data_IF_242423038807
#
_entry.id   IF_242423038807
#
_cell.length_a   1.000
_cell.length_b   1.000
_cell.length_c   1.000
_cell.angle_alpha   90.00
_cell.angle_beta   90.00
_cell.angle_gamma   90.00
#
_symmetry.space_group_name_H-M   'P 1'
#
loop_
_entity.id
_entity.type
_entity.pdbx_description
1 polymer ?
#
# COMPACT_ATOMS: atom_id res chain seq x y z
N UNK A 1 -26.12 -6.10 -16.48
CA UNK A 1 -26.79 -6.58 -15.47
C UNK A 1 -26.92 -5.89 -14.25
N UNK A 2 -28.06 -4.25 -14.97
CA UNK A 2 -27.79 -3.37 -13.80
C UNK A 2 -29.44 -2.87 -13.52
N UNK A 3 -30.54 -4.22 -14.34
CA UNK A 3 -31.79 -3.59 -14.18
C UNK A 3 -32.11 -3.88 -12.59
N UNK A 4 -32.52 -2.97 -12.28
CA UNK A 4 -33.75 -2.29 -10.94
C UNK A 4 -32.47 -2.21 -10.16
N UNK A 5 -31.04 -1.30 -10.34
CA UNK A 5 -30.58 -1.10 -9.22
C UNK A 5 -31.00 0.52 -8.74
N UNK A 6 -31.89 0.71 -8.05
CA UNK A 6 -31.84 2.18 -7.24
C UNK A 6 -31.16 3.40 -7.68
N UNK A 7 -30.03 3.17 -7.42
CA UNK A 7 -29.17 4.64 -7.54
C UNK A 7 -28.85 4.20 -9.25
N UNK A 8 -29.31 3.67 -9.86
CA UNK A 8 -28.73 3.65 -11.54
C UNK A 8 -29.95 4.49 -12.02
N UNK A 9 -31.65 3.90 -11.77
CA UNK A 9 -32.81 4.81 -11.89
C UNK A 9 -32.79 6.09 -11.17
N UNK A 10 -32.10 6.12 -10.09
CA UNK A 10 -32.31 7.95 -9.34
C UNK A 10 -30.78 8.77 -10.49
N UNK A 11 -29.77 8.43 -10.66
CA UNK A 11 -28.90 8.91 -11.55
C UNK A 11 -29.34 9.40 -13.15
N UNK A 12 -30.17 8.55 -13.51
CA UNK A 12 -30.90 8.42 -14.41
C UNK A 12 -31.83 9.82 -14.17
N UNK A 13 -32.65 9.82 -13.51
CA UNK A 13 -33.58 10.66 -13.16
C UNK A 13 -33.33 11.92 -12.61
N UNK A 14 -32.38 11.90 -12.21
CA UNK A 14 -31.55 13.12 -11.61
C UNK A 14 -30.61 13.53 -12.98
N UNK A 15 -30.63 13.08 -13.91
CA UNK A 15 -29.66 13.52 -15.11
C UNK A 15 -30.69 14.00 -16.06
N UNK A 16 -32.20 12.94 -16.07
CA UNK A 16 -33.01 13.89 -17.05
C UNK A 16 -33.93 15.35 -16.38
N UNK A 17 -33.86 15.55 -14.97
CA UNK A 17 -34.07 16.67 -14.86
C UNK A 17 -33.21 17.38 -14.38
N UNK A 18 -32.00 17.78 -14.83
CA UNK A 18 -30.68 18.87 -15.00
C UNK A 18 -30.83 18.59 -16.29
N UNK A 19 -30.87 17.90 -17.45
CA UNK A 19 -30.24 18.14 -18.61
C UNK A 19 -31.62 18.64 -19.41
N UNK A 20 -32.94 18.08 -19.39
CA UNK A 20 -33.83 18.00 -20.40
C UNK A 20 -35.27 18.99 -19.76
N UNK A 21 -34.55 19.21 -18.73
CA UNK A 21 -35.83 19.69 -17.88
C UNK A 21 -37.12 18.87 -17.34
N UNK A 22 -36.49 17.56 -17.61
CA UNK A 22 -37.58 16.98 -16.86
C UNK A 22 -38.06 15.86 -17.87
N UNK A 23 -37.93 16.49 -19.38
CA UNK A 23 -38.42 16.13 -20.50
C UNK A 23 -37.80 14.43 -20.96
N UNK A 24 -38.47 13.41 -20.77
CA UNK A 24 -38.66 12.06 -21.22
C UNK A 24 -38.29 12.15 -22.40
N UNK A 25 -39.05 12.38 -23.22
CA UNK A 25 -39.08 12.27 -24.89
C UNK A 25 -38.19 13.20 -25.54
N UNK A 26 -37.99 14.11 -25.06
CA UNK A 26 -36.41 14.46 -25.44
C UNK A 26 -35.28 13.73 -25.40
N UNK A 27 -35.17 12.90 -23.94
CA UNK A 27 -33.80 12.30 -23.83
C UNK A 27 -34.27 11.31 -24.68
N UNK A 28 -35.11 10.85 -24.91
CA UNK A 28 -35.13 9.37 -25.48
C UNK A 28 -34.73 9.51 -27.03
N UNK A 29 -35.30 10.86 -27.71
CA UNK A 29 -34.54 11.36 -28.74
C UNK A 29 -33.38 10.86 -29.33
N UNK A 30 -32.67 11.73 -28.68
CA UNK A 30 -30.95 11.31 -29.10
C UNK A 30 -30.60 10.10 -28.97
N UNK A 31 -31.22 9.65 -29.85
CA UNK A 31 -30.53 7.79 -30.13
C UNK A 31 -30.00 7.22 -28.76
N UNK A 32 -30.34 7.57 -27.72
CA UNK A 32 -30.05 6.97 -26.44
C UNK A 32 -30.65 5.99 -26.13
N UNK A 33 -30.00 4.60 -27.07
CA UNK A 33 -30.53 3.06 -26.77
C UNK A 33 -30.75 3.06 -25.55
N UNK A 34 -32.14 2.62 -25.34
CA UNK A 34 -32.42 1.91 -24.41
C UNK A 34 -31.66 0.95 -23.08
N UNK A 35 -30.86 1.43 -22.30
CA UNK A 35 -29.94 0.89 -21.03
C UNK A 35 -29.24 -0.10 -21.48
N UNK A 36 -27.73 -0.16 -22.48
CA UNK A 36 -27.13 -1.09 -22.00
C UNK A 36 -25.76 -0.83 -21.63
N UNK A 37 -25.91 0.22 -20.79
CA UNK A 37 -24.80 0.35 -19.98
C UNK A 37 -24.72 1.70 -19.27
N UNK A 38 -24.79 1.59 -17.90
CA UNK A 38 -24.79 2.55 -16.99
C UNK A 38 -23.59 3.64 -17.17
N UNK A 39 -22.32 2.73 -17.72
CA UNK A 39 -21.29 3.40 -17.91
C UNK A 39 -21.28 4.17 -19.01
N UNK A 40 -22.16 4.40 -20.24
CA UNK A 40 -22.31 5.78 -20.98
C UNK A 40 -22.68 6.89 -19.99
N UNK A 41 -23.68 7.02 -19.28
CA UNK A 41 -24.78 7.78 -18.32
C UNK A 41 -23.18 8.34 -17.46
N UNK A 42 -22.75 7.98 -16.72
CA UNK A 42 -21.27 7.95 -15.80
C UNK A 42 -20.24 8.91 -16.59
N UNK A 43 -19.86 8.04 -17.84
CA UNK A 43 -18.81 9.05 -19.05
C UNK A 43 -19.71 10.36 -19.23
N UNK A 44 -20.72 10.49 -19.57
CA UNK A 44 -21.05 11.72 -20.07
C UNK A 44 -21.17 13.05 -18.28
N UNK A 45 -22.00 12.20 -17.20
CA UNK A 45 -21.53 12.83 -16.52
C UNK A 45 -20.36 13.44 -15.84
N UNK A 46 -19.20 12.24 -15.85
CA UNK A 46 -17.41 12.57 -15.55
C UNK A 46 -17.54 13.40 -16.38
N UNK A 47 -17.33 13.07 -18.24
CA UNK A 47 -16.61 14.43 -18.84
C UNK A 47 -16.93 16.10 -18.30
N UNK A 48 -18.08 16.28 -17.85
CA UNK A 48 -18.86 17.47 -17.53
C UNK A 48 -17.96 17.99 -16.34
N UNK A 49 -17.44 16.95 -15.52
CA UNK A 49 -16.91 17.50 -14.00
C UNK A 49 -15.62 18.02 -14.34
N UNK A 50 -15.28 19.35 -13.52
CA UNK A 50 -13.80 20.02 -13.66
C UNK A 50 -12.86 19.29 -13.15
N UNK A 51 -11.81 19.33 -13.96
CA UNK A 51 -10.64 18.98 -13.56
C UNK A 51 -10.16 18.40 -12.10
N UNK A 52 -10.31 19.35 -11.04
CA UNK A 52 -10.66 19.11 -10.07
C UNK A 52 -11.40 18.70 -9.13
N UNK A 53 -12.86 18.22 -9.38
CA UNK A 53 -13.85 17.43 -9.54
C UNK A 53 -13.47 15.96 -9.59
N UNK A 54 -13.42 15.86 -11.17
CA UNK A 54 -12.66 14.67 -11.32
C UNK A 54 -11.26 13.51 -10.81
N UNK A 55 -10.13 15.00 -10.02
CA UNK A 55 -9.50 14.63 -9.59
C UNK A 55 -9.80 14.00 -7.66
N UNK A 56 -10.43 14.63 -7.58
CA UNK A 56 -11.21 14.68 -6.37
C UNK A 56 -11.96 12.90 -6.25
N UNK A 57 -12.55 12.80 -7.39
CA UNK A 57 -13.26 11.35 -7.07
C UNK A 57 -12.36 10.27 -7.67
N UNK A 58 -11.37 10.70 -8.16
CA UNK A 58 -10.10 9.57 -8.22
C UNK A 58 -9.51 9.53 -6.96
N UNK A 59 -9.11 10.44 -6.39
CA UNK A 59 -8.85 10.41 -4.92
C UNK A 59 -9.86 9.52 -4.03
N UNK A 60 -11.34 9.64 -4.01
CA UNK A 60 -11.80 9.04 -3.31
C UNK A 60 -11.74 7.56 -3.69
N UNK A 61 -11.37 7.32 -4.70
CA UNK A 61 -11.77 5.85 -5.79
C UNK A 61 -10.69 5.47 -4.55
N UNK A 62 -9.36 5.43 -5.02
CA UNK A 62 -8.34 5.44 -4.24
C UNK A 62 -7.68 4.99 -2.87
N UNK A 63 -9.15 5.96 -1.99
CA UNK A 63 -9.03 5.47 -0.80
C UNK A 63 -9.64 4.72 0.24
N UNK A 64 -11.00 4.50 -0.92
CA UNK A 64 -11.73 3.34 -0.47
C UNK A 64 -12.45 3.16 0.91
N UNK A 65 -12.16 4.07 1.42
CA UNK A 65 -13.18 4.14 2.72
C UNK A 65 -13.44 5.98 2.72
N UNK A 66 -14.43 6.35 3.68
CA UNK A 66 -14.85 7.64 3.93
C UNK A 66 -13.62 8.25 4.67
N UNK A 67 -13.44 9.38 3.52
CA UNK A 67 -12.48 10.24 3.94
C UNK A 67 -12.56 11.82 4.25
N UNK A 68 -12.44 12.45 5.06
CA UNK A 68 -12.29 13.29 5.45
C UNK A 68 -11.59 14.43 4.67
N UNK A 69 -12.32 15.93 4.56
CA UNK A 69 -11.55 17.07 3.76
C UNK A 69 -10.42 17.22 3.84
N UNK A 70 -9.61 17.14 5.06
CA UNK A 70 -8.41 17.96 5.57
C UNK A 70 -7.29 16.54 4.91
N UNK A 71 -7.83 15.44 4.59
CA UNK A 71 -6.79 14.31 4.00
C UNK A 71 -7.08 13.83 2.55
N UNK A 72 -8.24 14.25 1.97
CA UNK A 72 -8.12 14.90 0.31
C UNK A 72 -7.61 15.70 -0.10
N UNK A 73 -7.48 16.84 0.82
CA UNK A 73 -6.68 18.35 0.65
C UNK A 73 -5.00 17.72 0.35
N UNK A 74 -4.73 16.54 1.86
CA UNK A 74 -3.55 16.61 1.42
C UNK A 74 -2.67 15.69 0.42
N UNK A 75 -3.87 15.28 -0.28
CA UNK A 75 -2.80 14.65 -1.21
C UNK A 75 -3.22 15.57 -2.75
N UNK A 76 -3.62 16.27 -2.61
CA UNK A 76 -3.95 17.46 -3.62
C UNK A 76 -2.20 18.47 -3.86
N UNK A 77 -1.54 17.40 -4.87
CA UNK A 77 0.03 18.17 -4.86
C UNK A 77 -0.31 19.90 -5.02
N UNK A 78 -1.12 20.35 -5.84
CA UNK A 78 -1.03 21.93 -5.58
C UNK A 78 -1.73 22.49 -4.74
N UNK A 79 -1.32 23.42 -3.79
CA UNK A 79 -2.10 23.76 -2.97
C UNK A 79 -3.19 24.56 -3.01
N UNK A 80 -4.12 24.13 -3.54
CA UNK A 80 -5.60 24.22 -4.27
C UNK A 80 -6.22 25.17 -2.59
N UNK A 81 -7.01 26.06 -3.27
CA UNK A 81 -7.81 27.06 -2.14
C UNK A 81 -8.74 26.06 -1.13
N UNK A 82 -8.45 25.94 0.00
CA UNK A 82 -10.01 25.18 0.45
C UNK A 82 -10.83 25.77 -0.12
N UNK A 83 -11.53 27.18 -0.35
CA UNK A 83 -12.78 27.23 -0.76
C UNK A 83 -12.96 26.25 -2.09
N UNK A 84 -12.00 26.64 -2.85
CA UNK A 84 -12.62 25.63 -4.38
C UNK A 84 -12.54 24.18 -3.63
N UNK A 85 -12.05 23.74 -3.12
CA UNK A 85 -12.18 22.03 -3.03
C UNK A 85 -13.08 21.86 -2.54
N UNK A 86 -14.07 22.86 -1.24
CA UNK A 86 -15.47 22.58 -0.82
C UNK A 86 -16.45 22.64 -1.54
N UNK A 87 -16.24 24.00 -2.67
CA UNK A 87 -17.19 24.17 -3.84
C UNK A 87 -17.32 23.25 -4.66
N UNK A 88 -16.25 22.33 -4.79
CA UNK A 88 -16.01 21.07 -6.04
C UNK A 88 -16.93 20.13 -5.26
N UNK A 89 -16.63 19.81 -3.58
CA UNK A 89 -17.11 18.71 -3.14
C UNK A 89 -18.50 18.87 -2.42
N UNK A 90 -19.13 20.15 -2.86
CA UNK A 90 -20.71 20.71 -2.76
C UNK A 90 -21.01 20.14 -4.04
N UNK A 91 -20.18 20.05 -5.41
CA UNK A 91 -20.79 20.30 -6.77
C UNK A 91 -20.96 18.55 -6.84
N UNK A 92 -19.86 17.62 -6.16
CA UNK A 92 -20.38 16.31 -6.75
C UNK A 92 -21.46 15.60 -5.30
N UNK A 93 -21.67 16.37 -4.33
CA UNK A 93 -22.78 15.76 -3.64
C UNK A 93 -24.42 16.45 -4.56
N UNK A 94 -24.27 17.46 -4.72
CA UNK A 94 -25.69 17.23 -5.37
C UNK A 94 -26.01 17.06 -6.69
N UNK A 95 -24.63 16.64 -7.10
CA UNK A 95 -24.69 15.65 -8.89
C UNK A 95 -25.27 13.61 -8.11
N UNK A 96 -24.77 13.82 -7.18
CA UNK A 96 -25.01 12.44 -6.10
C UNK A 96 -24.25 11.59 -6.36
N UNK A 97 -22.66 11.81 -6.55
CA UNK A 97 -21.43 11.41 -7.38
C UNK A 97 -21.19 10.55 -5.66
N UNK A 98 -21.15 11.85 -4.59
CA UNK A 98 -20.43 11.31 -3.54
C UNK A 98 -21.62 11.20 -2.30
N UNK A 99 -20.94 10.76 -0.77
CA UNK A 99 -21.75 10.34 0.15
C UNK A 99 -21.13 11.30 1.32
N UNK A 100 -21.83 11.50 1.75
CA UNK A 100 -21.14 12.06 3.25
C UNK A 100 -22.06 11.44 4.39
N UNK A 101 -20.67 11.12 5.63
CA UNK A 101 -21.18 10.62 6.85
C UNK A 101 -20.54 11.41 7.98
N UNK A 102 -20.58 11.01 8.92
CA UNK A 102 -19.59 11.77 10.13
C UNK A 102 -18.22 11.36 10.43
N UNK A 103 -17.59 10.30 9.80
CA UNK A 103 -16.05 9.83 9.19
C UNK A 103 -15.79 10.18 7.76
N UNK A 104 -16.16 11.09 6.87
CA UNK A 104 -16.14 12.09 5.83
C UNK A 104 -17.02 11.75 4.60
N UNK A 105 -15.99 11.95 3.27
CA UNK A 105 -16.89 11.61 1.91
C UNK A 105 -16.62 10.02 1.79
N UNK A 106 -17.16 9.47 0.82
CA UNK A 106 -17.47 8.30 0.54
C UNK A 106 -18.14 8.10 -1.17
N UNK A 107 -17.56 6.84 -2.14
CA UNK A 107 -18.47 6.94 -3.14
C UNK A 107 -19.10 5.62 -2.66
N UNK A 108 -20.15 5.42 -3.52
CA UNK A 108 -21.15 4.15 -3.76
C UNK A 108 -20.18 3.15 -4.63
N UNK A 109 -20.41 2.03 -4.06
CA UNK A 109 -19.78 1.03 -4.79
C UNK A 109 -19.80 0.75 -6.63
N UNK A 110 -20.84 1.53 -6.86
CA UNK A 110 -20.67 1.62 -8.73
C UNK A 110 -20.24 2.30 -9.17
N UNK A 111 -20.44 3.63 -8.42
CA UNK A 111 -19.19 4.66 -9.12
C UNK A 111 -17.71 4.08 -8.37
N UNK A 112 -17.25 3.18 -7.17
CA UNK A 112 -16.35 2.91 -7.39
C UNK A 112 -15.45 2.41 -8.15
N UNK A 113 -16.38 1.19 -8.75
CA UNK A 113 -15.97 0.33 -9.99
C UNK A 113 -15.86 1.17 -11.19
N UNK A 114 -16.69 1.73 -11.29
CA UNK A 114 -16.33 2.81 -12.78
C UNK A 114 -15.46 3.58 -12.10
N UNK A 115 -15.29 4.57 -11.69
CA UNK A 115 -13.55 5.18 -11.65
C UNK A 115 -12.74 4.71 -11.34
N UNK A 116 -12.16 3.44 -11.03
CA UNK A 116 -11.31 2.43 -10.89
C UNK A 116 -10.89 2.34 -12.53
N UNK A 117 -12.44 1.83 -12.97
CA UNK A 117 -11.75 1.08 -14.44
C UNK A 117 -11.17 2.79 -15.19
N UNK A 118 -12.04 3.67 -15.18
CA UNK A 118 -10.95 4.92 -16.01
C UNK A 118 -10.34 5.27 -15.43
N UNK A 119 -9.84 5.16 -14.26
CA UNK A 119 -8.22 5.42 -13.52
C UNK A 119 -7.29 4.55 -14.26
N UNK A 120 -7.50 3.25 -14.35
CA UNK A 120 -6.88 2.19 -15.06
C UNK A 120 -6.89 2.58 -16.47
N UNK A 121 -7.89 2.91 -17.34
CA UNK A 121 -8.00 3.20 -18.46
C UNK A 121 -7.09 4.38 -19.10
N UNK A 122 -6.90 5.42 -18.04
CA UNK A 122 -6.49 6.72 -18.57
C UNK A 122 -4.66 6.30 -17.99
N UNK A 123 -4.59 6.10 -16.91
CA UNK A 123 -3.20 5.37 -16.24
C UNK A 123 -2.72 4.70 -17.33
N UNK A 124 -3.03 3.76 -17.87
CA UNK A 124 -2.57 2.42 -18.87
C UNK A 124 -2.08 3.07 -20.26
N UNK A 125 -3.14 4.46 -20.52
CA UNK A 125 -2.51 5.09 -21.93
C UNK A 125 -1.51 6.06 -21.54
N UNK A 126 -1.48 6.46 -20.75
CA UNK A 126 -0.26 7.93 -20.60
C UNK A 126 0.92 7.07 -19.76
N UNK A 127 1.05 5.51 -19.64
CA UNK A 127 2.56 5.22 -19.13
C UNK A 127 2.76 4.31 -20.32
N UNK A 128 1.49 3.79 -21.15
CA UNK A 128 2.15 3.87 -22.71
C UNK A 128 2.41 4.80 -23.79
N UNK A 129 2.24 6.03 -23.79
CA UNK A 129 2.80 7.15 -24.56
C UNK A 129 3.66 7.68 -24.03
N UNK A 130 4.04 7.95 -22.59
CA UNK A 130 4.92 8.59 -21.91
C UNK A 130 4.53 10.12 -21.33
N UNK A 131 3.71 10.19 -21.96
CA UNK A 131 2.53 11.67 -21.57
C UNK A 131 1.93 11.41 -20.20
N UNK A 132 2.62 12.12 -18.90
CA UNK A 132 2.24 11.72 -17.88
C UNK A 132 1.25 12.98 -17.29
N UNK A 133 -0.11 12.55 -17.03
CA UNK A 133 -0.86 13.73 -16.64
C UNK A 133 -1.35 13.12 -15.23
N UNK A 134 -2.57 12.39 -15.22
CA UNK A 134 -2.66 11.80 -14.43
C UNK A 134 -2.03 11.33 -13.06
N UNK A 135 -1.10 10.53 -13.72
CA UNK A 135 0.31 9.12 -13.15
C UNK A 135 0.65 10.80 -12.36
N UNK A 136 1.14 11.88 -12.19
CA UNK A 136 1.57 12.76 -11.84
C UNK A 136 0.74 13.39 -10.33
N UNK A 137 -0.74 12.86 -10.69
CA UNK A 137 -1.51 13.65 -9.88
C UNK A 137 -2.33 12.68 -8.77
N UNK A 138 -2.08 11.72 -9.21
CA UNK A 138 -2.79 10.29 -8.46
C UNK A 138 -2.37 9.69 -7.84
N UNK A 139 -1.83 9.09 -6.24
CA UNK A 139 -1.32 7.91 -5.69
C UNK A 139 -2.16 6.97 -6.32
N UNK A 140 -1.38 5.30 -7.02
CA UNK A 140 -2.89 4.13 -7.04
C UNK A 140 -2.75 3.53 -6.07
N UNK A 141 -1.81 3.46 -5.25
CA UNK A 141 -1.28 2.74 -3.67
C UNK A 141 -0.52 3.67 -2.92
N UNK A 142 -1.60 3.63 -1.55
CA UNK A 142 -1.38 4.62 -0.49
C UNK A 142 -0.22 3.68 0.36
N UNK A 143 1.07 3.93 0.50
CA UNK A 143 1.91 2.75 1.90
C UNK A 143 1.28 3.15 3.33
N UNK A 144 0.43 4.61 3.33
CA UNK A 144 0.41 5.10 4.62
C UNK A 144 -1.11 4.27 5.13
N UNK A 145 -1.78 3.81 4.02
CA UNK A 145 -3.26 3.12 4.17
C UNK A 145 -3.21 1.65 5.15
N UNK A 146 -4.29 1.31 5.72
CA UNK A 146 -4.13 -0.16 6.12
C UNK A 146 -3.57 -0.64 5.76
N UNK A 147 -3.76 -2.03 6.17
CA UNK A 147 -3.10 -3.68 5.44
C UNK A 147 -4.46 -4.08 4.49
N UNK A 148 -5.27 -3.57 4.58
CA UNK A 148 -6.29 -4.49 3.78
C UNK A 148 -7.15 -3.60 2.75
N UNK A 149 -6.83 -1.93 3.36
CA UNK A 149 -7.00 -1.59 1.86
C UNK A 149 -6.15 -0.88 0.58
N UNK A 150 -4.93 -1.02 1.30
CA UNK A 150 -3.71 -1.50 0.47
C UNK A 150 -3.77 -2.13 -0.26
N UNK A 151 -4.17 -4.00 0.04
CA UNK A 151 -4.35 -5.15 -0.65
C UNK A 151 -5.61 -4.67 -1.43
N UNK A 152 -6.56 -3.97 -0.85
CA UNK A 152 -7.77 -4.13 -2.16
C UNK A 152 -6.87 -2.83 -3.22
N UNK A 153 -6.36 -1.75 -2.87
CA UNK A 153 -5.99 -1.04 -4.16
C UNK A 153 -5.12 -1.71 -5.44
N UNK A 154 -4.42 -2.52 -4.18
CA UNK A 154 -3.38 -3.67 -5.41
C UNK A 154 -3.92 -4.65 -6.09
N UNK A 155 -5.14 -5.12 -5.92
CA UNK A 155 -6.25 -6.30 -6.41
C UNK A 155 -6.86 -5.40 -7.01
N UNK A 156 -7.55 -4.79 -7.57
CA UNK A 156 -8.65 -3.74 -7.88
C UNK A 156 -7.58 -2.79 -9.18
N UNK A 157 -6.40 -2.11 -8.80
CA UNK A 157 -5.94 -0.67 -9.36
C UNK A 157 -4.60 -2.14 -10.37
N UNK A 158 -3.67 -1.58 -9.20
CA UNK A 158 -2.47 -2.07 -9.74
C UNK A 158 -2.41 -3.72 -10.19
N UNK A 159 -3.24 -4.56 -10.26
CA UNK A 159 -2.95 -5.83 -10.84
C UNK A 159 -3.76 -5.94 -12.09
N UNK A 160 -4.90 -5.67 -12.74
CA UNK A 160 -5.22 -4.90 -13.96
C UNK A 160 -4.52 -4.24 -14.52
N UNK A 161 -4.10 -2.72 -13.86
CA UNK A 161 -3.50 -1.85 -14.97
C UNK A 161 -2.25 -2.82 -15.30
N UNK A 162 -1.41 -3.16 -14.48
CA UNK A 162 -0.36 -4.30 -14.76
C UNK A 162 -0.15 -5.25 -15.94
N UNK A 163 -1.48 -6.28 -15.77
CA UNK A 163 -1.89 -6.97 -16.83
C UNK A 163 -2.14 -5.99 -17.81
N UNK A 164 -3.31 -4.95 -18.29
CA UNK A 164 -2.60 -4.21 -19.31
C UNK A 164 -2.46 -3.72 -20.02
N UNK A 165 -0.90 -3.26 -19.05
CA UNK A 165 0.35 -2.53 -19.78
C UNK A 165 1.06 -3.79 -20.32
N UNK A 166 1.12 -4.90 -19.61
CA UNK A 166 2.36 -6.09 -19.93
C UNK A 166 1.53 -6.73 -21.48
N UNK A 167 0.32 -6.39 -21.69
CA UNK A 167 -0.73 -7.12 -22.66
C UNK A 167 0.11 -6.04 -24.27
N UNK A 168 -0.10 -4.90 -23.73
CA UNK A 168 -0.17 -3.62 -24.65
C UNK A 168 1.27 -3.57 -25.29
N UNK A 169 2.77 -3.70 -24.14
CA UNK A 169 3.84 -3.38 -24.36
C UNK A 169 4.75 -4.43 -24.26
N UNK A 170 3.94 -5.59 -24.34
CA UNK A 170 4.53 -7.10 -24.49
C UNK A 170 6.28 -6.89 -24.05
N UNK A 171 6.96 -7.47 -24.48
CA UNK A 171 8.67 -7.43 -24.15
C UNK A 171 9.08 -6.40 -23.95
N UNK A 172 8.48 -4.63 -24.79
CA UNK A 172 9.30 -3.66 -24.17
C UNK A 172 8.93 -3.02 -22.95
N UNK A 173 7.98 -3.74 -22.56
CA UNK A 173 7.67 -3.12 -21.05
C UNK A 173 8.66 -2.84 -19.78
N UNK A 174 9.82 -3.53 -19.83
CA UNK A 174 10.64 -2.86 -18.79
C UNK A 174 11.83 -1.61 -19.23
N UNK A 175 12.18 -2.09 -20.42
CA UNK A 175 12.56 -1.03 -20.83
C UNK A 175 12.12 0.13 -21.53
N UNK A 176 10.58 0.12 -21.23
CA UNK A 176 9.63 1.38 -21.60
C UNK A 176 9.56 2.05 -20.55
N UNK A 177 9.56 1.26 -19.20
CA UNK A 177 9.56 1.96 -17.88
C UNK A 177 10.29 2.57 -17.31
N UNK A 178 11.89 1.94 -17.66
CA UNK A 178 13.28 2.61 -17.45
C UNK A 178 13.22 3.87 -18.36
N UNK A 179 12.90 4.00 -19.57
CA UNK A 179 12.71 5.12 -20.20
C UNK A 179 11.78 6.50 -19.91
N UNK A 180 10.81 6.38 -19.40
CA UNK A 180 10.09 7.34 -18.27
C UNK A 180 10.55 7.75 -17.38
N UNK A 181 11.32 6.61 -16.61
CA UNK A 181 12.07 6.98 -15.27
C UNK A 181 12.95 7.58 -15.61
N UNK A 182 13.71 7.64 -17.16
CA UNK A 182 14.81 8.72 -17.10
C UNK A 182 14.39 10.15 -17.64
N UNK A 183 13.37 10.35 -18.30
CA UNK A 183 12.54 11.33 -18.67
C UNK A 183 12.14 12.22 -17.36
N UNK A 184 11.67 11.20 -16.49
CA UNK A 184 11.35 12.21 -15.28
C UNK A 184 12.35 12.69 -14.46
N UNK A 185 13.31 11.98 -14.44
CA UNK A 185 14.79 12.87 -14.07
C UNK A 185 15.93 13.67 -14.59
N UNK A 186 15.49 14.11 -15.98
CA UNK A 186 15.57 15.11 -16.71
C UNK A 186 14.57 16.61 -16.64
N UNK A 187 13.25 16.31 -15.34
CA UNK A 187 12.82 17.50 -15.33
C UNK A 187 13.63 18.54 -13.66
N UNK A 188 14.02 19.79 -14.54
CA UNK A 188 14.34 20.58 -13.39
C UNK A 188 13.76 22.00 -13.76
N UNK A 189 13.42 22.59 -11.89
CA UNK A 189 13.46 22.15 -11.02
C UNK A 189 12.61 20.71 -10.59
N UNK A 190 12.63 20.22 -9.47
CA UNK A 190 11.91 19.08 -9.43
C UNK A 190 10.80 19.67 -8.85
N UNK A 191 9.24 19.01 -8.93
CA UNK A 191 8.61 19.18 -8.94
C UNK A 191 7.65 18.23 -8.30
N UNK A 192 6.65 18.05 -6.98
CA UNK A 192 6.05 16.82 -6.04
C UNK A 192 5.38 15.96 -7.19
N UNK A 193 5.45 15.28 -7.71
CA UNK A 193 4.82 14.39 -8.22
C UNK A 193 4.57 12.63 -7.63
N UNK A 194 3.13 11.80 -7.72
CA UNK A 194 3.15 10.69 -7.90
C UNK A 194 3.52 9.66 -9.00
N UNK A 195 4.02 10.19 -9.92
CA UNK A 195 4.50 9.11 -11.23
C UNK A 195 5.44 7.74 -10.84
N UNK A 196 6.72 8.28 -10.28
CA UNK A 196 7.79 7.25 -10.00
C UNK A 196 7.33 6.41 -9.27
N UNK A 197 6.56 7.20 -7.66
CA UNK A 197 6.45 5.93 -6.76
C UNK A 197 5.21 4.67 -7.49
N UNK A 198 4.48 5.55 -8.46
CA UNK A 198 3.41 4.62 -9.02
C UNK A 198 4.38 3.76 -9.89
N UNK A 199 5.08 3.83 -10.61
CA UNK A 199 5.98 3.25 -11.37
C UNK A 199 6.53 2.04 -10.47
N UNK A 200 7.23 2.42 -9.40
CA UNK A 200 7.73 1.66 -8.83
C UNK A 200 7.06 0.73 -7.89
N UNK A 201 5.75 1.21 -7.28
CA UNK A 201 4.60 -0.14 -6.93
C UNK A 201 4.38 -0.43 -7.79
N UNK A 202 4.08 -0.34 -9.14
CA UNK A 202 3.80 -1.53 -10.11
C UNK A 202 4.21 -2.62 -10.55
N UNK A 203 5.53 -2.21 -10.69
CA UNK A 203 7.19 -2.64 -10.88
C UNK A 203 6.93 -3.92 -9.70
N UNK A 204 6.61 -3.81 -8.62
CA UNK A 204 6.84 -4.62 -7.62
C UNK A 204 5.96 -5.45 -7.52
N UNK A 205 4.65 -4.95 -7.77
CA UNK A 205 3.31 -5.59 -7.71
C UNK A 205 3.84 -6.66 -9.03
N UNK A 206 4.10 -6.25 -9.60
CA UNK A 206 4.11 -7.45 -11.10
C UNK A 206 5.25 -8.46 -10.78
N UNK A 207 6.11 -8.11 -9.95
CA UNK A 207 7.61 -8.97 -9.25
C UNK A 207 8.66 -8.92 -10.38
N UNK A 208 8.66 -7.37 -10.95
CA UNK A 208 9.73 -7.47 -11.84
C UNK A 208 10.97 -7.33 -10.86
N UNK A 209 12.18 -8.05 -11.38
CA UNK A 209 13.59 -8.01 -11.00
C UNK A 209 13.63 -6.49 -11.06
N UNK A 210 14.29 -5.50 -10.22
CA UNK A 210 14.68 -4.45 -10.16
C UNK A 210 16.11 -4.20 -10.34
N UNK A 211 16.78 -4.92 -10.29
CA UNK A 211 18.17 -4.62 -10.32
C UNK A 211 18.47 -4.24 -11.19
N UNK A 212 19.76 -3.07 -11.31
CA UNK A 212 20.24 -1.85 -12.37
C UNK A 212 19.19 -0.96 -12.62
N UNK A 213 17.82 -0.29 -11.98
CA UNK A 213 16.83 0.40 -11.84
C UNK A 213 17.58 1.64 -11.19
N UNK A 214 17.47 2.60 -12.18
CA UNK A 214 18.22 4.02 -11.28
C UNK A 214 16.43 4.62 -11.23
N UNK A 215 15.84 4.81 -9.58
CA UNK A 215 15.24 5.81 -9.19
C UNK A 215 15.79 7.20 -8.28
N UNK A 216 17.43 7.27 -8.33
CA UNK A 216 17.51 8.49 -8.08
C UNK A 216 17.37 9.95 -8.20
N UNK A 217 17.22 10.82 -7.58
CA UNK A 217 16.71 12.46 -7.59
C UNK A 217 14.80 12.18 -8.25
N UNK A 218 14.33 11.27 -8.25
CA UNK A 218 12.91 10.99 -8.26
C UNK A 218 11.83 11.26 -7.00
N UNK A 219 10.90 11.48 -6.70
CA UNK A 219 10.13 11.40 -6.29
C UNK A 219 9.17 10.13 -6.16
N UNK A 220 9.32 9.05 -5.16
CA UNK A 220 9.19 7.82 -4.83
C UNK A 220 8.32 8.36 -3.38
N UNK A 221 6.95 9.05 -3.82
CA UNK A 221 5.50 9.34 -2.83
C UNK A 221 4.93 7.92 -2.73
N UNK A 222 4.74 7.60 -1.06
CA UNK A 222 3.45 6.28 -1.45
C UNK A 222 4.10 5.00 -1.80
N UNK A 223 5.26 4.86 -1.55
CA UNK A 223 5.72 3.65 -2.16
C UNK A 223 5.60 2.91 -0.87
N UNK A 224 5.42 1.36 -1.25
CA UNK A 224 5.43 0.85 0.05
C UNK A 224 6.35 -0.66 -0.57
N UNK A 225 7.59 -0.48 0.72
CA UNK A 225 8.76 -1.16 0.06
C UNK A 225 9.01 -2.53 1.29
N UNK A 226 7.83 -2.59 2.19
CA UNK A 226 7.76 -3.24 3.30
C UNK A 226 8.33 -4.83 3.01
N UNK A 227 9.50 -5.17 3.49
CA UNK A 227 9.88 -6.87 3.15
C UNK A 227 10.26 -6.83 1.71
N UNK A 228 10.48 -6.01 1.34
CA UNK A 228 11.15 -6.42 -0.22
C UNK A 228 13.16 -6.07 -0.04
N UNK A 229 13.75 -6.69 -0.83
CA UNK A 229 15.12 -6.52 -1.23
C UNK A 229 15.27 -6.09 -2.63
N UNK A 230 15.59 -4.65 -2.63
CA UNK A 230 16.18 -3.57 -3.64
C UNK A 230 17.63 -3.56 -4.28
N UNK A 231 17.55 -4.87 -4.17
CA UNK A 231 19.38 -4.95 -4.36
C UNK A 231 20.10 -4.29 -5.40
N UNK A 232 20.92 -3.43 -5.57
CA UNK A 232 21.28 -2.77 -7.06
C UNK A 232 20.34 -2.30 -7.17
N UNK A 233 19.61 -1.25 -6.81
CA UNK A 233 18.59 0.35 -7.09
C UNK A 233 18.93 0.85 -6.35
N UNK A 234 19.28 1.75 -7.50
CA UNK A 234 19.69 3.16 -7.60
C UNK A 234 18.44 4.56 -6.63
N UNK A 235 18.70 4.80 -5.42
CA UNK A 235 17.74 5.46 -4.52
C UNK A 235 18.13 6.98 -4.07
N UNK A 236 19.38 7.21 -5.07
CA UNK A 236 19.91 8.15 -4.16
C UNK A 236 19.44 9.46 -4.55
N UNK A 237 19.48 10.53 -3.24
CA UNK A 237 18.43 11.74 -3.48
C UNK A 237 17.07 11.50 -4.02
N UNK A 238 16.32 10.38 -3.68
CA UNK A 238 15.42 10.28 -4.31
C UNK A 238 13.94 10.94 -2.89
N UNK A 239 13.09 11.61 -3.09
CA UNK A 239 12.13 12.23 -1.82
C UNK A 239 10.96 11.10 -1.54
N UNK A 240 11.59 10.42 -0.30
CA UNK A 240 10.88 9.02 0.06
C UNK A 240 9.45 9.86 0.90
N UNK A 241 8.89 10.75 0.44
CA UNK A 241 7.70 10.96 1.64
C UNK A 241 6.89 10.13 1.17
N UNK A 242 6.00 10.24 2.40
CA UNK A 242 4.94 9.06 2.90
C UNK A 242 5.29 7.43 2.11
N UNK A 243 6.51 6.82 1.86
CA UNK A 243 6.55 5.76 1.30
C UNK A 243 6.73 4.94 2.80
N UNK A 244 6.64 3.81 3.14
CA UNK A 244 7.11 2.72 4.04
C UNK A 244 8.18 1.97 3.74
N UNK A 245 9.39 2.05 4.69
CA UNK A 245 10.23 0.67 4.11
C UNK A 245 10.06 -0.30 5.41
N UNK A 246 10.01 -0.17 6.18
CA UNK A 246 10.43 -1.24 7.49
C UNK A 246 9.15 -2.00 7.59
N UNK A 247 9.21 -3.40 7.19
CA UNK A 247 9.19 -4.47 8.33
C UNK A 247 9.36 -3.64 9.48
N UNK A 248 8.74 -3.12 10.31
CA UNK A 248 9.22 -2.30 11.91
C UNK A 248 9.84 -3.39 12.42
N UNK A 249 11.14 -3.36 12.82
CA UNK A 249 11.97 -3.61 14.31
C UNK A 249 11.29 -2.66 15.36
N UNK A 250 10.16 -3.41 15.73
CA UNK A 250 9.94 -3.17 16.80
C UNK A 250 11.17 -3.54 17.75
N UNK A 251 11.25 -2.38 19.18
CA UNK A 251 12.46 -1.77 19.59
C UNK A 251 12.85 -3.23 20.20
N UNK A 252 13.87 -3.10 19.35
CA UNK A 252 14.93 -4.40 20.01
C UNK A 252 15.29 -4.46 21.79
N UNK A 253 15.21 -5.47 22.38
CA UNK A 253 15.08 -5.90 23.25
C UNK A 253 16.41 -6.83 23.93
N UNK A 254 17.26 -7.21 23.09
CA UNK A 254 18.20 -7.91 23.41
C UNK A 254 18.62 -8.98 22.10
N UNK A 255 20.13 -9.05 22.04
CA UNK A 255 20.99 -9.68 20.92
C UNK A 255 21.34 -10.84 21.17
N UNK A 256 21.89 -12.24 20.74
CA UNK A 256 22.59 -12.94 21.09
C UNK A 256 23.20 -13.58 19.51
N UNK A 257 24.51 -13.70 19.30
CA UNK A 257 25.38 -14.51 18.43
C UNK A 257 25.05 -16.51 18.77
N UNK A 258 25.23 -17.20 18.07
CA UNK A 258 25.08 -18.48 18.02
C UNK A 258 26.52 -18.88 18.22
N UNK A 259 26.99 -19.86 18.64
CA UNK A 259 28.47 -19.85 19.42
C UNK A 259 29.70 -20.34 18.58
N UNK A 260 28.80 -20.96 16.92
CA UNK A 260 29.54 -20.65 15.62
C UNK A 260 30.11 -19.83 15.18
N UNK A 261 29.30 -18.57 15.58
CA UNK A 261 29.35 -16.87 14.97
C UNK A 261 28.27 -17.15 13.82
N UNK A 262 27.54 -17.82 13.39
CA UNK A 262 27.36 -17.83 11.60
C UNK A 262 25.53 -17.26 11.83
N UNK A 263 25.07 -16.96 13.16
CA UNK A 263 23.62 -16.90 13.35
C UNK A 263 23.79 -15.33 14.44
N UNK A 264 22.66 -14.74 14.37
CA UNK A 264 22.48 -13.77 15.07
C UNK A 264 20.68 -13.79 15.29
N UNK A 265 20.28 -14.29 16.97
CA UNK A 265 18.99 -14.22 17.55
C UNK A 265 19.16 -12.80 17.58
N UNK A 266 17.45 -12.39 17.56
CA UNK A 266 17.40 -10.75 18.09
C UNK A 266 15.57 -11.23 18.53
N UNK A 267 15.62 -10.60 19.86
CA UNK A 267 14.15 -10.56 20.62
C UNK A 267 13.66 -8.98 20.78
N UNK A 268 12.36 -9.19 19.94
CA UNK A 268 12.02 -7.75 20.07
C UNK A 268 10.93 -7.51 20.88
N UNK A 269 10.08 -6.31 20.90
CA UNK A 269 9.27 -5.33 22.26
C UNK A 269 7.72 -6.60 21.67
N UNK A 270 7.40 -6.99 20.28
CA UNK A 270 6.27 -7.25 19.84
C UNK A 270 6.60 -8.85 20.05
N UNK A 271 7.16 -9.44 20.80
CA UNK A 271 7.21 -10.78 21.04
C UNK A 271 7.86 -11.62 19.77
N UNK A 272 8.33 -11.27 18.43
CA UNK A 272 9.01 -12.30 17.56
C UNK A 272 10.88 -11.83 18.38
N UNK A 273 10.42 -13.22 17.50
CA UNK A 273 12.70 -13.38 17.36
C UNK A 273 12.59 -13.53 15.91
N UNK A 274 13.89 -13.06 16.18
CA UNK A 274 14.19 -12.99 14.26
C UNK A 274 15.54 -13.46 14.57
N UNK A 275 16.17 -14.31 13.54
CA UNK A 275 17.17 -15.34 13.20
C UNK A 275 17.80 -14.84 12.03
N UNK A 276 19.01 -13.91 12.15
CA UNK A 276 19.72 -13.63 10.80
C UNK A 276 21.04 -14.57 10.87
N UNK A 277 21.52 -14.07 9.34
CA UNK A 277 22.75 -14.92 8.85
C UNK A 277 23.82 -13.65 9.19
N UNK A 278 25.27 -14.12 9.90
CA UNK A 278 26.08 -13.36 10.11
C UNK A 278 26.94 -13.03 8.87
N UNK A 279 26.87 -14.00 8.01
CA UNK A 279 28.29 -13.32 6.72
C UNK A 279 27.78 -12.79 5.67
N UNK A 280 26.31 -12.42 5.52
CA UNK A 280 25.55 -12.16 4.36
C UNK A 280 24.26 -10.73 5.45
N UNK A 281 24.61 -10.87 6.39
CA UNK A 281 23.19 -9.84 7.01
C UNK A 281 22.14 -10.19 6.41
N UNK A 282 21.23 -11.52 5.84
CA UNK A 282 20.15 -12.00 5.42
C UNK A 282 19.08 -12.71 6.52
N UNK A 283 17.89 -12.40 6.81
CA UNK A 283 16.78 -12.21 7.91
C UNK A 283 16.39 -14.01 7.45
N UNK A 284 17.16 -15.12 8.35
CA UNK A 284 16.94 -16.50 7.63
C UNK A 284 15.12 -16.69 7.97
N UNK A 285 14.84 -16.73 9.49
CA UNK A 285 13.38 -17.07 10.14
C UNK A 285 12.77 -15.56 10.98
N UNK A 286 11.71 -16.02 11.01
CA UNK A 286 10.93 -15.15 12.37
C UNK A 286 10.02 -15.84 12.77
N UNK A 287 10.33 -16.21 14.17
CA UNK A 287 9.50 -17.07 15.34
C UNK A 287 8.88 -15.93 16.31
N UNK A 288 7.33 -16.65 15.94
CA UNK A 288 6.16 -16.17 16.66
C UNK A 288 6.06 -17.48 17.88
N UNK A 289 5.49 -16.79 18.58
CA UNK A 289 5.23 -17.81 19.85
C UNK A 289 4.43 -17.03 21.47
N UNK A 290 5.89 -16.33 21.55
CA UNK A 290 5.76 -15.48 22.51
C UNK A 290 4.42 -13.98 22.79
N UNK A 291 3.91 -14.01 23.75
CA UNK A 291 2.70 -12.88 23.58
C UNK A 291 2.81 -11.42 24.04
N UNK A 292 4.29 -11.14 24.39
CA UNK A 292 4.86 -10.49 24.64
C UNK A 292 6.19 -9.67 24.76
N UNK A 293 6.22 -8.86 24.65
CA UNK A 293 7.95 -8.92 25.01
C UNK A 293 9.28 -9.19 24.86
N UNK A 294 10.42 -9.58 23.84
CA UNK A 294 11.19 -10.71 24.95
C UNK A 294 12.26 -10.39 24.83
N UNK A 295 12.54 -9.98 26.22
CA UNK A 295 13.86 -9.41 27.36
C UNK A 295 14.79 -10.01 27.31
N UNK A 296 15.25 -11.30 26.74
CA UNK A 296 16.27 -11.96 26.91
C UNK A 296 16.78 -13.30 25.55
N UNK A 297 17.23 -13.52 24.92
CA UNK A 297 17.82 -14.85 24.53
C UNK A 297 19.19 -15.39 24.82
N UNK A 298 19.51 -16.36 24.58
CA UNK A 298 20.73 -16.96 24.75
C UNK A 298 20.67 -18.59 23.85
N UNK A 299 21.47 -18.54 22.83
CA UNK A 299 21.50 -19.72 22.80
C UNK A 299 22.74 -21.13 23.21
N UNK A 300 21.99 -22.17 23.43
CA UNK A 300 22.76 -23.35 24.02
C UNK A 300 24.56 -23.25 23.47
N UNK A 301 25.14 -23.90 24.21
CA UNK A 301 27.00 -23.97 24.06
C UNK A 301 27.10 -24.63 22.54
N UNK A 302 26.37 -25.44 22.33
CA UNK A 302 25.88 -26.48 21.24
C UNK A 302 25.67 -25.72 19.67
N UNK A 303 24.66 -24.72 19.98
CA UNK A 303 24.13 -23.74 19.09
C UNK A 303 22.57 -24.82 18.93
N UNK A 304 22.42 -25.64 18.76
CA UNK A 304 21.40 -26.43 18.63
C UNK A 304 20.10 -25.87 19.20
N UNK A 305 19.93 -25.20 20.00
CA UNK A 305 19.07 -24.53 20.84
C UNK A 305 18.78 -23.23 21.30
N UNK A 306 17.73 -22.53 21.70
CA UNK A 306 18.13 -20.87 21.68
C UNK A 306 16.66 -21.30 22.49
N UNK A 307 17.14 -20.40 23.68
CA UNK A 307 16.09 -20.26 24.98
C UNK A 307 15.62 -18.22 24.67
N UNK A 308 14.53 -18.33 25.01
CA UNK A 308 14.25 -16.70 25.26
C UNK A 308 13.16 -16.54 26.46
N UNK A 309 13.61 -15.36 26.98
CA UNK A 309 12.44 -15.37 28.40
C UNK A 309 11.63 -13.89 27.92
N UNK A 310 10.31 -13.40 28.37
CA UNK A 310 9.34 -12.86 27.80
C UNK A 310 8.44 -12.34 29.10
N UNK A 311 7.75 -10.98 28.70
CA UNK A 311 6.91 -10.21 29.59
C UNK A 311 5.83 -11.17 29.89
N UNK A 312 5.44 -12.37 29.04
CA UNK A 312 4.69 -13.61 28.87
C UNK A 312 4.66 -14.25 30.22
N UNK A 313 5.60 -14.56 31.03
CA UNK A 313 6.15 -14.83 31.91
C UNK A 313 6.23 -16.43 31.57
N UNK A 314 6.56 -16.67 30.44
CA UNK A 314 7.41 -17.76 29.94
C UNK A 314 8.56 -17.81 29.59
N UNK A 315 9.41 -18.53 29.85
CA UNK A 315 10.91 -19.11 29.03
C UNK A 315 10.28 -20.14 27.72
N UNK A 316 10.44 -19.84 26.25
CA UNK A 316 10.39 -20.75 25.81
C UNK A 316 12.10 -21.17 24.81
N UNK A 317 12.24 -22.15 24.97
CA UNK A 317 13.22 -23.33 24.03
C UNK A 317 12.78 -23.90 22.69
N UNK A 318 13.44 -23.27 21.62
CA UNK A 318 13.46 -23.52 20.39
C UNK A 318 14.24 -23.96 19.95
N UNK A 319 13.82 -24.90 18.92
CA UNK A 319 15.06 -25.94 18.45
C UNK A 319 15.62 -25.06 17.03
N UNK A 320 16.74 -24.80 16.93
CA UNK A 320 17.72 -23.62 16.09
C UNK A 320 17.41 -23.91 13.92
N UNK A 321 17.17 -25.17 14.10
CA UNK A 321 17.17 -25.54 12.38
C UNK A 321 15.70 -25.78 12.39
N UNK A 322 14.91 -25.99 12.86
CA UNK A 322 13.46 -25.77 12.49
C UNK A 322 12.47 -24.90 12.58
N UNK A 323 12.87 -24.41 14.12
CA UNK A 323 12.63 -22.70 14.10
C UNK A 323 10.99 -23.24 15.23
N UNK A 324 10.87 -24.24 15.73
CA UNK A 324 9.66 -24.82 16.34
C UNK A 324 10.18 -25.17 17.81
N UNK A 325 9.11 -24.36 18.47
CA UNK A 325 8.92 -24.14 20.05
C UNK A 325 9.51 -25.89 20.24
N UNK A 326 10.49 -26.33 21.33
CA UNK A 326 10.05 -27.42 21.72
C UNK A 326 9.69 -27.82 23.01
N UNK A 327 9.66 -26.09 23.62
CA UNK A 327 9.58 -26.58 25.51
C UNK A 327 9.34 -25.11 25.95
N UNK A 328 7.97 -24.96 26.28
CA UNK A 328 7.27 -23.85 27.31
C UNK A 328 7.22 -24.19 28.78
N UNK A 329 8.75 -23.54 29.31
CA UNK A 329 8.81 -23.34 30.73
C UNK A 329 7.65 -22.11 31.26
N UNK A 330 6.34 -22.72 32.24
CA UNK A 330 6.27 -22.02 32.98
C UNK A 330 6.32 -22.07 34.73
N UNK A 331 6.14 -20.97 35.28
CA UNK A 331 6.35 -21.17 36.72
C UNK A 331 6.88 -19.67 37.55
N UNK A 332 7.24 -18.85 36.53
CA UNK A 332 7.67 -17.85 37.13
C UNK A 332 5.82 -16.34 36.80
N UNK A 333 6.23 -15.72 38.50
CA UNK A 333 4.91 -15.19 38.72
C UNK A 333 5.43 -13.47 37.64
N UNK A 334 5.98 -13.25 37.47
CA UNK A 334 6.40 -12.22 36.64
C UNK A 334 7.25 -12.25 35.26
N UNK A 335 7.26 -10.77 34.26
CA UNK A 335 8.16 -11.04 33.48
C UNK A 335 9.71 -11.77 33.80
N UNK A 336 9.82 -12.33 32.84
CA UNK A 336 11.40 -13.05 32.32
C UNK A 336 12.49 -11.85 32.07
N UNK A 337 13.50 -11.42 32.99
CA UNK A 337 14.54 -10.36 32.56
C UNK A 337 15.40 -11.16 32.01
N UNK A 338 16.33 -12.29 32.50
CA UNK A 338 17.04 -12.98 31.46
C UNK A 338 17.17 -14.73 31.73
N UNK A 339 17.53 -15.40 31.04
CA UNK A 339 17.97 -16.68 30.46
C UNK A 339 19.47 -17.00 30.13
N UNK A 340 20.19 -17.90 30.63
CA UNK A 340 21.76 -18.59 30.39
C UNK A 340 21.45 -20.26 30.36
N UNK A 341 21.71 -20.69 29.22
CA UNK A 341 22.53 -21.80 29.46
C UNK A 341 23.47 -22.33 30.36
N UNK A 342 23.99 -23.24 30.70
CA UNK A 342 25.05 -23.65 31.98
C UNK A 342 26.58 -24.22 30.84
N UNK A 343 27.57 -23.65 30.72
CA UNK A 343 28.58 -23.95 29.70
C UNK A 343 28.32 -25.65 29.30
N UNK A 344 28.01 -26.43 29.59
CA UNK A 344 27.57 -27.81 29.22
C UNK A 344 26.20 -28.05 28.57
N UNK A 345 25.62 -27.30 28.85
CA UNK A 345 24.38 -27.41 28.14
C UNK A 345 23.39 -28.06 28.51
N UNK A 346 23.71 -28.65 29.74
CA UNK A 346 22.81 -29.37 30.91
C UNK A 346 21.29 -28.67 31.48
N UNK A 347 21.70 -27.05 31.94
CA UNK A 347 21.11 -26.30 32.54
C UNK A 347 20.51 -25.63 31.97
N UNK A 348 19.02 -24.62 32.26
CA UNK A 348 18.67 -23.41 31.98
C UNK A 348 18.40 -22.58 32.82
N UNK A 349 19.16 -21.40 32.92
CA UNK A 349 18.98 -20.56 34.32
C UNK A 349 17.96 -19.52 33.68
N UNK A 350 16.78 -18.88 34.70
CA UNK A 350 15.72 -17.98 34.67
C UNK A 350 15.48 -16.86 35.38
N UNK A 351 15.46 -16.09 35.31
CA UNK A 351 15.71 -14.88 36.08
C UNK A 351 14.64 -13.95 36.06
N UNK A 352 13.26 -13.62 37.07
CA UNK A 352 11.92 -12.64 36.53
C UNK A 352 12.21 -11.66 37.88
N UNK A 353 11.77 -10.78 37.74
CA UNK A 353 11.54 -9.47 38.43
C UNK A 353 10.81 -9.17 39.75
#
# INVERSE_FOLDING_TARGET
RYSGNPLALKLVADTVDELFGGDIDEFLQENTVVFDDIRTVLDQQFARLSALEQELLFWLAVEREPTPLAQLRQNLLHGVPQRLVVEAMRGLQRRTLIESSGDGFALQNVIVEYLSDCLIETISQELASGELVLCHRIALLKAQSKAYVRQSQARIILVPLGRRLLNNLGPAFNTHMQQILADLRRVVPRVPSYAAGNILNLLLQLGIDLTGYDFSRLNLWQVFLQGLTLHGVDLTEADLTGARFSNIFDTVCTVAYSPNGELIAIGALNGEIRIWQTTDHTLLAIWRGHQDAVWSVAFSPDGALLASGSGDRTVRVWDVQTGQIRHTLRGHAKSIGAVAFSPDGALLASGSG
#
